data_IF_827389844014
#
_entry.id   IF_827389844014
#
_cell.length_a   1.000
_cell.length_b   1.000
_cell.length_c   1.000
_cell.angle_alpha   90.00
_cell.angle_beta   90.00
_cell.angle_gamma   90.00
#
_symmetry.space_group_name_H-M   'P 1'
#
loop_
_entity.id
_entity.type
_entity.pdbx_description
1 polymer ?
#
# COMPACT_ATOMS: atom_id res chain seq x y z
N UNK A 1 8.60 4.42 9.95
CA UNK A 1 7.64 3.55 8.95
C UNK A 1 7.33 4.28 7.57
N UNK A 2 7.48 3.22 6.54
CA UNK A 2 7.47 3.56 5.67
C UNK A 2 5.92 3.72 4.99
N UNK A 3 5.38 4.88 4.53
CA UNK A 3 3.44 4.92 3.78
C UNK A 3 3.39 5.23 2.63
N UNK A 4 2.26 4.85 2.44
CA UNK A 4 1.69 5.19 0.84
C UNK A 4 0.24 4.52 0.76
N UNK A 5 -0.06 5.22 -0.64
CA UNK A 5 -1.79 4.86 -1.03
C UNK A 5 -1.55 4.24 -2.23
N UNK A 6 -2.64 3.36 -2.36
CA UNK A 6 -2.49 2.78 -3.36
C UNK A 6 -4.36 2.21 -3.68
N UNK A 7 -4.67 2.94 -5.38
CA UNK A 7 -5.95 2.24 -5.93
C UNK A 7 -5.74 1.05 -6.20
N UNK A 8 -6.75 -0.01 -6.56
CA UNK A 8 -7.22 -1.12 -6.92
C UNK A 8 -8.45 -0.91 -7.82
N UNK A 9 -8.70 -1.10 -9.13
CA UNK A 9 -9.81 -1.31 -10.18
C UNK A 9 -10.37 -2.71 -9.77
N UNK A 10 -11.54 -2.60 -10.61
CA UNK A 10 -11.79 -3.82 -11.22
C UNK A 10 -11.09 -4.16 -12.59
N UNK A 11 -10.57 -3.39 -13.02
CA UNK A 11 -9.82 -3.36 -14.38
C UNK A 11 -8.18 -3.21 -13.97
N UNK A 12 -7.65 -4.11 -13.37
CA UNK A 12 -6.06 -4.48 -12.95
C UNK A 12 -5.40 -4.79 -14.15
N UNK A 13 -4.25 -3.86 -14.40
CA UNK A 13 -3.05 -4.64 -15.63
C UNK A 13 -3.70 -6.05 -16.03
N UNK A 14 -3.96 -6.17 -16.70
CA UNK A 14 -3.86 -7.63 -17.67
C UNK A 14 -2.53 -7.70 -18.43
N UNK A 15 -2.09 -8.75 -17.83
CA UNK A 15 -0.51 -9.66 -17.66
C UNK A 15 -1.04 -10.54 -19.25
N UNK A 16 0.30 -11.08 -19.64
CA UNK A 16 0.09 -12.58 -20.59
C UNK A 16 -0.39 -13.79 -19.65
N UNK A 17 -1.61 -14.41 -19.99
CA UNK A 17 -1.42 -15.79 -20.05
C UNK A 17 -1.67 -16.68 -21.21
N UNK A 18 -1.94 -17.45 -20.45
CA UNK A 18 -2.12 -19.32 -21.84
C UNK A 18 -3.26 -19.32 -22.32
N UNK A 19 -3.60 -19.52 -23.33
CA UNK A 19 -4.68 -20.02 -24.26
C UNK A 19 -4.17 -20.55 -25.26
N UNK A 20 -5.52 -21.32 -25.66
CA UNK A 20 -4.90 -22.82 -26.68
C UNK A 20 -5.01 -22.18 -27.90
N UNK A 21 -3.91 -22.82 -28.81
CA UNK A 21 -3.53 -22.22 -30.19
C UNK A 21 -4.71 -21.58 -31.19
N UNK A 22 -4.72 -20.84 -31.07
CA UNK A 22 -5.64 -19.92 -32.27
C UNK A 22 -7.29 -19.24 -31.23
N UNK A 23 -7.09 -19.36 -30.17
CA UNK A 23 -8.26 -18.66 -29.13
C UNK A 23 -7.47 -17.54 -28.53
N UNK A 24 -8.16 -16.11 -28.69
CA UNK A 24 -8.28 -15.05 -27.69
C UNK A 24 -8.66 -15.04 -26.97
N UNK A 25 -7.82 -15.19 -25.42
CA UNK A 25 -8.47 -14.94 -24.12
C UNK A 25 -9.46 -13.58 -24.20
N UNK A 26 -10.80 -14.04 -24.04
CA UNK A 26 -11.97 -13.14 -24.08
C UNK A 26 -12.04 -12.45 -22.42
N UNK A 27 -11.94 -10.96 -22.28
CA UNK A 27 -11.89 -10.94 -20.99
C UNK A 27 -13.83 -9.83 -20.89
N UNK A 28 -14.42 -10.04 -20.11
CA UNK A 28 -15.95 -9.44 -19.46
C UNK A 28 -15.49 -8.31 -18.42
N UNK A 29 -15.93 -6.92 -18.76
CA UNK A 29 -15.48 -6.12 -17.74
C UNK A 29 -16.94 -5.86 -16.59
N UNK A 30 -17.05 -5.94 -15.46
CA UNK A 30 -17.97 -5.85 -14.63
C UNK A 30 -18.32 -4.17 -14.35
N UNK A 31 -17.52 -3.77 -14.18
CA UNK A 31 -17.12 -2.15 -13.83
C UNK A 31 -16.56 -1.37 -14.67
N UNK A 32 -17.08 0.04 -14.49
CA UNK A 32 -16.23 1.06 -15.52
C UNK A 32 -15.59 1.96 -14.07
N UNK A 33 -15.77 1.74 -12.78
CA UNK A 33 -14.90 2.04 -11.76
C UNK A 33 -13.84 2.38 -11.99
N UNK A 34 -12.65 3.25 -12.03
CA UNK A 34 -11.08 3.52 -12.04
C UNK A 34 -10.50 3.13 -10.90
N UNK A 35 -11.61 3.54 -9.76
CA UNK A 35 -10.52 3.13 -8.22
C UNK A 35 -12.33 2.50 -7.30
N UNK A 36 -11.99 1.70 -7.28
CA UNK A 36 -13.25 0.51 -6.74
C UNK A 36 -13.05 0.39 -5.47
N UNK A 37 -11.40 0.58 -4.94
CA UNK A 37 -10.81 0.18 -3.71
C UNK A 37 -10.01 1.34 -3.42
N UNK A 38 -8.95 1.86 -2.63
CA UNK A 38 -7.81 2.35 -2.15
C UNK A 38 -7.63 1.69 -0.76
N UNK A 39 -5.72 1.54 -0.76
CA UNK A 39 -5.43 1.09 0.86
C UNK A 39 -4.40 1.98 1.01
N UNK A 40 -4.32 2.54 2.31
CA UNK A 40 -3.00 3.17 3.39
C UNK A 40 -2.17 1.96 3.72
N UNK A 41 -1.08 2.11 3.17
CA UNK A 41 -0.07 1.38 3.72
C UNK A 41 1.14 1.65 4.37
N UNK A 42 1.10 1.27 5.83
CA UNK A 42 2.32 1.16 6.56
C UNK A 42 3.30 0.38 7.03
N UNK A 43 4.57 0.09 6.10
CA UNK A 43 5.48 -0.59 6.22
C UNK A 43 6.49 -0.09 7.48
N UNK A 44 6.62 -0.99 8.28
CA UNK A 44 8.12 -1.03 9.66
C UNK A 44 8.73 -1.61 8.85
N UNK A 45 10.45 -1.19 9.65
CA UNK A 45 11.39 -1.71 9.53
C UNK A 45 11.75 -3.33 10.53
N UNK A 46 10.57 -3.53 10.87
CA UNK A 46 10.17 -5.17 11.36
C UNK A 46 9.79 -6.21 10.54
N UNK A 47 9.48 -5.29 9.71
CA UNK A 47 8.73 -6.25 8.46
C UNK A 47 6.71 -6.10 8.75
N UNK A 48 6.67 -6.07 9.89
CA UNK A 48 5.18 -5.64 10.17
C UNK A 48 4.28 -4.24 8.67
N UNK A 49 3.08 -4.55 8.46
CA UNK A 49 2.54 -3.97 7.53
C UNK A 49 1.00 -4.07 8.05
N UNK A 50 0.71 -2.38 8.47
CA UNK A 50 -0.60 -2.03 8.69
C UNK A 50 -1.42 -1.55 7.53
N UNK A 51 -2.65 -1.79 7.52
CA UNK A 51 -2.75 -1.09 6.73
C UNK A 51 -4.84 -1.20 6.87
N UNK A 52 -5.85 -0.11 6.11
CA UNK A 52 -6.87 0.11 5.58
C UNK A 52 -7.29 0.44 4.53
N UNK A 53 -8.27 -0.10 4.41
CA UNK A 53 -9.12 -0.24 2.75
C UNK A 53 -10.33 0.66 2.43
N UNK A 54 -10.53 1.33 1.80
CA UNK A 54 -11.27 2.45 1.51
C UNK A 54 -12.12 2.47 0.31
N UNK A 55 -13.30 2.74 0.55
CA UNK A 55 -13.72 2.56 -1.23
C UNK A 55 -13.85 3.99 -1.99
N UNK A 56 -13.50 3.98 -2.88
CA UNK A 56 -12.71 4.98 -3.85
C UNK A 56 -11.69 5.97 -3.57
N UNK A 57 -11.58 6.93 -3.75
CA UNK A 57 -10.48 8.03 -3.37
C UNK A 57 -9.95 7.77 -1.43
N UNK A 58 -8.35 7.78 -1.37
CA UNK A 58 -8.44 8.45 -0.14
C UNK A 58 -8.15 9.78 -0.16
N UNK A 59 -8.59 10.46 1.26
CA UNK A 59 -8.81 11.69 2.12
C UNK A 59 -8.02 11.73 3.07
N UNK A 60 -7.99 13.51 3.03
CA UNK A 60 -7.06 13.33 4.68
C UNK A 60 -7.94 12.75 5.98
N UNK A 61 -9.45 12.59 5.91
CA UNK A 61 -9.73 12.04 6.88
C UNK A 61 -9.71 10.73 6.90
N UNK A 62 -9.55 9.97 6.00
CA UNK A 62 -9.19 8.51 6.05
C UNK A 62 -7.49 7.83 6.28
N UNK A 63 -6.83 8.98 5.75
CA UNK A 63 -5.37 9.48 6.20
C UNK A 63 -5.26 9.03 7.91
N UNK A 64 -6.02 9.79 8.31
CA UNK A 64 -5.96 10.15 9.86
C UNK A 64 -6.83 9.33 10.39
N UNK A 65 -7.42 8.56 10.09
CA UNK A 65 -8.19 7.26 10.94
C UNK A 65 -7.60 6.01 10.42
N UNK A 66 -6.48 5.85 9.63
CA UNK A 66 -5.70 4.95 9.71
C UNK A 66 -4.48 5.50 10.11
N UNK A 67 -4.13 6.20 10.43
CA UNK A 67 -2.90 7.00 11.66
C UNK A 67 -3.26 6.04 12.88
N UNK A 68 -4.31 6.99 13.74
CA UNK A 68 -5.06 6.76 14.47
C UNK A 68 -4.72 4.92 14.34
N UNK A 69 -5.49 4.83 13.85
CA UNK A 69 -5.51 2.90 13.83
C UNK A 69 -3.83 2.42 14.27
N UNK A 70 -3.02 3.04 13.72
CA UNK A 70 -1.64 2.52 13.47
C UNK A 70 -1.01 3.37 15.03
N UNK A 71 -1.49 3.95 15.56
CA UNK A 71 -1.08 4.60 16.81
C UNK A 71 -1.44 3.68 18.04
N UNK A 72 -2.62 3.31 18.14
CA UNK A 72 -3.18 2.75 18.73
C UNK A 72 -2.48 1.02 18.87
N UNK A 73 -1.37 0.28 17.78
CA UNK A 73 -1.05 -0.89 17.54
C UNK A 73 0.62 -0.47 17.83
N UNK A 74 1.02 0.98 17.98
CA UNK A 74 2.66 1.27 18.09
C UNK A 74 2.65 2.06 19.17
N UNK A 75 3.12 1.77 20.45
CA UNK A 75 3.20 2.75 21.73
C UNK A 75 4.39 3.32 21.60
N UNK A 76 4.50 4.66 21.73
CA UNK A 76 5.52 5.72 21.77
C UNK A 76 5.40 6.36 20.39
N UNK A 77 7.03 7.54 19.75
CA UNK A 77 7.09 7.87 19.13
C UNK A 77 7.05 7.02 17.57
N UNK A 78 6.64 7.95 16.62
CA UNK A 78 6.58 6.89 15.34
C UNK A 78 7.32 8.22 14.02
N UNK A 79 8.24 7.46 13.20
CA UNK A 79 8.68 8.40 12.32
C UNK A 79 8.19 7.46 11.16
N UNK A 80 7.55 8.51 10.43
CA UNK A 80 6.58 8.61 9.14
C UNK A 80 7.23 9.01 7.66
N UNK A 81 7.79 8.05 6.97
CA UNK A 81 8.28 8.70 6.16
C UNK A 81 7.60 8.00 4.76
N UNK A 82 7.17 9.90 4.18
CA UNK A 82 5.85 9.55 3.17
C UNK A 82 6.38 10.54 1.92
N UNK A 83 5.57 10.64 1.13
CA UNK A 83 5.64 11.23 -0.40
C UNK A 83 5.14 12.75 -0.13
N UNK A 84 5.35 13.85 -0.93
CA UNK A 84 4.28 15.22 -0.88
C UNK A 84 3.22 15.03 -1.42
N UNK A 85 2.41 13.83 -1.52
CA UNK A 85 1.04 13.56 -1.47
C UNK A 85 -0.05 15.24 -1.09
N UNK A 86 -0.70 15.12 -2.06
CA UNK A 86 -1.77 16.71 -1.77
C UNK A 86 -2.46 16.42 -0.43
N UNK A 87 -3.08 15.11 0.25
CA UNK A 87 -3.55 14.64 1.37
C UNK A 87 -2.19 15.01 2.40
N UNK A 88 -1.35 14.26 2.22
CA UNK A 88 -0.35 14.82 3.41
C UNK A 88 0.12 15.97 3.36
N UNK A 89 -0.07 17.29 2.60
CA UNK A 89 -0.15 18.90 2.84
C UNK A 89 -1.36 19.74 3.53
N UNK A 90 -2.29 18.10 3.13
CA UNK A 90 -3.51 19.14 3.75
C UNK A 90 -3.88 20.16 4.91
N UNK A 91 -4.29 20.87 5.09
CA UNK A 91 -4.75 21.92 6.62
C UNK A 91 -5.36 20.61 7.46
N UNK A 92 -6.16 20.02 7.15
CA UNK A 92 -6.53 18.78 7.91
C UNK A 92 -5.24 17.83 8.94
N UNK A 93 -4.38 17.63 7.81
CA UNK A 93 -3.22 16.49 8.16
C UNK A 93 -2.87 17.29 9.11
N UNK A 94 -2.20 18.45 8.63
CA UNK A 94 -1.40 19.35 9.17
C UNK A 94 -1.60 19.87 10.49
N UNK A 95 -2.94 20.07 10.75
CA UNK A 95 -3.85 20.16 11.77
C UNK A 95 -3.72 19.06 13.49
N UNK A 96 -4.05 17.79 12.37
CA UNK A 96 -3.84 16.40 13.12
C UNK A 96 -2.42 16.36 13.54
N UNK A 97 -0.99 16.21 12.84
CA UNK A 97 0.03 16.36 13.28
C UNK A 97 0.89 17.47 14.39
N UNK A 98 -0.10 18.30 14.33
CA UNK A 98 0.55 19.51 15.48
C UNK A 98 -0.36 19.03 16.73
N UNK A 99 -1.06 18.41 16.57
CA UNK A 99 -1.62 17.93 17.73
C UNK A 99 -0.98 16.41 17.99
N UNK A 100 -0.56 16.24 17.64
CA UNK A 100 0.44 14.43 18.00
C UNK A 100 1.46 14.74 17.19
N UNK A 101 2.63 15.22 18.38
CA UNK A 101 4.35 15.21 18.63
C UNK A 101 4.55 14.02 18.71
N UNK A 102 4.25 13.27 18.93
CA UNK A 102 4.82 11.61 18.65
C UNK A 102 4.86 11.05 17.15
N UNK A 103 4.34 11.46 16.36
CA UNK A 103 4.36 11.49 15.23
C UNK A 103 5.53 12.45 14.19
N UNK A 104 6.67 11.95 14.22
CA UNK A 104 7.76 13.02 13.04
C UNK A 104 7.63 12.72 11.65
N UNK A 105 7.66 13.55 11.16
CA UNK A 105 7.25 13.33 9.27
C UNK A 105 8.60 13.48 8.73
N UNK A 106 9.07 12.27 8.04
CA UNK A 106 10.15 12.82 7.01
C UNK A 106 9.56 12.46 5.92
N UNK A 107 9.75 13.58 4.48
CA UNK A 107 9.37 13.71 3.45
C UNK A 107 10.81 12.88 2.98
N UNK A 108 9.96 11.92 1.66
CA UNK A 108 10.41 11.64 0.53
C UNK A 108 10.91 12.72 -0.64
N UNK A 109 12.02 12.75 -1.31
CA UNK A 109 12.20 13.47 -2.47
C UNK A 109 11.41 13.36 -3.15
N UNK A 110 10.86 14.77 -3.95
CA UNK A 110 9.83 14.68 -5.09
C UNK A 110 10.14 13.93 -6.24
N UNK A 111 9.08 13.09 -7.08
CA UNK A 111 9.36 12.19 -7.98
C UNK A 111 10.45 11.02 -7.71
N UNK A 112 10.79 10.36 -6.24
CA UNK A 112 11.48 9.21 -6.16
C UNK A 112 11.11 8.00 -5.37
N UNK A 113 10.00 7.77 -6.19
CA UNK A 113 9.23 6.03 -5.49
C UNK A 113 9.82 5.56 -5.32
N UNK A 114 11.22 5.52 -5.88
CA UNK A 114 11.99 3.84 -5.87
C UNK A 114 12.55 3.83 -4.23
N UNK A 115 12.60 4.91 -3.73
CA UNK A 115 13.29 5.19 -2.57
C UNK A 115 12.36 4.66 -1.13
N UNK A 116 11.00 4.86 -1.77
CA UNK A 116 9.87 3.77 -0.53
C UNK A 116 9.88 2.64 -0.87
N UNK A 117 10.29 1.46 -0.03
CA UNK A 117 9.96 0.11 0.03
C UNK A 117 8.52 -0.07 -0.21
N UNK A 118 7.34 0.90 0.66
CA UNK A 118 6.11 0.49 0.34
C UNK A 118 5.70 0.27 -1.03
N UNK A 119 6.10 1.16 -2.39
CA UNK A 119 6.11 1.22 -3.46
C UNK A 119 6.25 -0.56 -4.15
N UNK A 120 7.45 -1.12 -3.30
CA UNK A 120 7.88 -2.72 -3.51
C UNK A 120 6.60 -3.58 -2.98
N UNK A 121 6.31 -2.90 -1.93
CA UNK A 121 5.46 -3.85 -1.73
C UNK A 121 3.91 -3.56 -1.74
N UNK A 122 3.03 -2.80 -2.63
CA UNK A 122 1.92 -3.04 -2.91
C UNK A 122 2.33 -3.26 -4.58
N UNK A 123 3.10 -2.21 -5.43
CA UNK A 123 3.45 -2.96 -6.53
C UNK A 123 3.41 -4.74 -6.59
N UNK A 124 4.42 -5.45 -5.64
CA UNK A 124 3.97 -7.00 -5.46
C UNK A 124 2.66 -7.38 -5.33
N UNK A 125 1.72 -6.83 -4.47
CA UNK A 125 0.70 -7.26 -4.30
C UNK A 125 -0.05 -7.08 -5.63
N UNK A 126 0.39 -5.77 -6.59
CA UNK A 126 -0.39 -5.89 -7.50
C UNK A 126 -0.16 -6.84 -8.36
N UNK A 127 1.27 -6.95 -8.74
CA UNK A 127 2.10 -8.09 -9.94
C UNK A 127 1.06 -9.82 -9.62
N UNK A 128 1.08 -9.72 -7.87
CA UNK A 128 0.28 -11.12 -7.77
C UNK A 128 -1.59 -11.38 -8.20
N UNK A 129 -1.68 -10.03 -8.20
CA UNK A 129 -3.23 -9.93 -8.67
C UNK A 129 -3.45 -10.18 -9.98
N UNK A 130 -2.82 -9.52 -10.97
CA UNK A 130 -2.52 -9.47 -12.61
C UNK A 130 -3.34 -11.02 -12.98
N UNK A 131 -4.60 -10.35 -13.90
CA UNK A 131 -5.25 -11.07 -14.50
C UNK A 131 -6.71 -11.37 -13.28
N UNK A 132 -6.45 -11.01 -12.22
CA UNK A 132 -7.40 -11.29 -11.32
C UNK A 132 -8.69 -10.47 -11.56
N UNK A 133 -10.06 -10.68 -11.37
CA UNK A 133 -11.44 -10.53 -12.05
C UNK A 133 -12.19 -10.74 -10.61
N UNK A 134 -12.45 -9.53 -9.86
CA UNK A 134 -12.97 -9.23 -9.06
C UNK A 134 -14.54 -9.42 -9.44
N UNK A 135 -15.68 -9.57 -8.77
CA UNK A 135 -16.77 -9.34 -9.12
C UNK A 135 -18.17 -8.36 -8.61
N UNK A 136 -16.63 -8.00 -7.41
CA UNK A 136 -17.54 -6.97 -6.00
C UNK A 136 -16.09 -6.22 -5.27
N UNK A 137 -16.63 -5.35 -4.69
CA UNK A 137 -15.28 -4.36 -4.18
C UNK A 137 -14.93 -5.47 -2.78
N UNK A 138 -15.62 -6.43 -1.85
CA UNK A 138 -15.75 -7.29 -1.08
C UNK A 138 -14.43 -8.44 -1.73
N UNK A 139 -14.56 -8.48 -3.01
CA UNK A 139 -13.69 -9.57 -3.54
C UNK A 139 -12.10 -9.00 -3.81
N UNK A 140 -12.41 -7.62 -4.33
CA UNK A 140 -11.09 -7.01 -4.30
C UNK A 140 -10.61 -6.54 -2.48
N UNK A 141 -11.05 -6.71 -2.10
CA UNK A 141 -10.55 -6.29 -0.68
C UNK A 141 -9.89 -7.96 0.03
N UNK A 142 -11.31 -8.91 -0.37
CA UNK A 142 -10.39 -10.29 0.43
C UNK A 142 -9.21 -10.62 -0.83
N UNK A 143 -8.87 -10.48 -1.86
CA UNK A 143 -7.74 -10.49 -2.88
C UNK A 143 -6.49 -9.41 -2.22
N UNK A 144 -6.98 -8.05 -1.69
CA UNK A 144 -5.39 -7.74 -1.50
C UNK A 144 -5.04 -8.16 -0.21
N UNK A 145 -6.19 -8.50 0.82
CA UNK A 145 -5.52 -9.12 1.94
C UNK A 145 -5.37 -10.50 1.98
N UNK A 146 -5.06 -11.07 1.07
CA UNK A 146 -4.78 -12.42 0.42
C UNK A 146 -3.25 -12.43 0.24
N UNK A 147 -3.28 -11.08 -0.28
CA UNK A 147 -2.03 -10.59 -0.80
C UNK A 147 -0.99 -10.04 -0.20
N UNK A 148 -1.71 -9.20 1.09
CA UNK A 148 -0.61 -8.72 2.07
C UNK A 148 -0.21 -9.85 2.83
N UNK A 149 -1.40 -11.14 3.18
CA UNK A 149 -1.20 -11.87 4.07
C UNK A 149 -0.45 -12.69 3.85
N UNK A 150 0.12 -12.67 2.46
CA UNK A 150 1.48 -14.12 1.80
C UNK A 150 2.56 -12.80 1.78
N UNK A 151 2.68 -11.55 1.71
CA UNK A 151 3.98 -10.69 2.32
C UNK A 151 4.50 -11.04 3.44
N UNK A 152 3.61 -11.00 4.30
CA UNK A 152 3.71 -11.08 6.13
C UNK A 152 4.26 -12.38 6.10
N UNK A 153 4.69 -13.25 5.53
CA UNK A 153 5.10 -14.72 5.26
C UNK A 153 6.27 -14.87 4.70
N UNK A 154 6.43 -13.49 4.52
CA UNK A 154 7.53 -13.53 3.59
C UNK A 154 9.04 -12.42 3.92
N UNK A 155 9.33 -12.53 5.08
CA UNK A 155 10.70 -11.63 5.61
C UNK A 155 11.65 -11.91 4.78
N UNK A 156 11.98 -12.47 3.77
CA UNK A 156 13.06 -12.52 2.64
C UNK A 156 13.00 -11.58 1.71
N UNK A 157 11.31 -11.33 0.95
CA UNK A 157 10.97 -10.29 0.04
C UNK A 157 10.81 -9.35 0.66
N UNK A 158 10.30 -8.87 1.96
CA UNK A 158 10.31 -7.78 2.78
C UNK A 158 11.49 -6.67 2.71
N UNK A 159 12.41 -7.39 3.30
CA UNK A 159 13.95 -7.09 3.21
C UNK A 159 14.30 -6.75 1.76
N UNK A 160 14.09 -7.89 0.41
CA UNK A 160 14.22 -7.33 -0.53
C UNK A 160 13.98 -6.15 -0.84
N UNK A 161 12.35 -5.90 -0.15
CA UNK A 161 12.20 -4.04 -1.11
C UNK A 161 12.80 -3.06 -0.26
N UNK A 162 13.23 -2.91 1.17
CA UNK A 162 14.36 -1.94 1.85
C UNK A 162 15.55 -2.05 0.75
N UNK A 163 16.33 -3.23 -0.03
CA UNK A 163 17.43 -3.09 -0.11
C UNK A 163 17.32 -2.57 -1.27
N UNK A 164 16.01 -2.81 -2.52
CA UNK A 164 16.11 -2.51 -3.13
C UNK A 164 15.30 -0.81 -3.58
N UNK A 165 15.37 0.03 -2.18
CA UNK A 165 15.32 1.01 -2.05
C UNK A 165 16.53 1.84 -1.61
N UNK A 166 17.27 0.95 -1.71
CA UNK A 166 18.77 1.43 -1.03
C UNK A 166 18.94 1.60 0.50
N UNK A 167 18.10 0.92 0.62
CA UNK A 167 18.29 0.81 2.46
C UNK A 167 19.51 -0.47 2.99
N UNK A 168 20.23 -0.25 3.93
CA UNK A 168 21.24 -0.89 4.23
C UNK A 168 20.54 -1.81 5.37
N UNK A 169 19.42 -2.66 5.13
CA UNK A 169 18.80 -3.32 6.38
C UNK A 169 19.34 -4.83 6.33
N UNK A 170 19.99 -5.20 7.58
CA UNK A 170 21.03 -6.57 7.44
C UNK A 170 19.58 -7.99 7.89
N UNK A 171 18.86 -7.25 8.42
CA UNK A 171 17.78 -7.89 9.33
C UNK A 171 16.68 -7.29 9.43
N UNK A 172 15.40 -7.45 8.89
CA UNK A 172 14.35 -7.42 9.87
C UNK A 172 14.18 -8.00 11.04
N UNK A 173 13.87 -6.95 11.90
CA UNK A 173 13.68 -7.13 13.60
C UNK A 173 12.41 -7.51 13.90
N UNK A 174 12.11 -9.33 13.65
CA UNK A 174 10.58 -9.47 13.98
C UNK A 174 10.43 -10.08 15.00
N UNK A 175 9.49 -8.89 16.09
CA UNK A 175 9.75 -8.67 17.35
C UNK A 175 7.97 -8.72 17.37
#
# INVERSE_FOLDING_TARGET
MFWDEFGFSFQESLATTWARKGKRPVFRRVSKERRALSTAVALTFSGKIYKRHFEGSIKSENLIETLEHVQRQIPGKIILIWDRASIHLSKLTKAYLQDHPEILIEELPAYAPELNPEEYCHGNVKQHLKNARPLSKEEIRSMLDRGFARLRRRPDLLLSFFRAAGLSVRQLRLT
#
